data_IF_272014595113
#
_entry.id   IF_272014595113
#
_cell.length_a   1.000
_cell.length_b   1.000
_cell.length_c   1.000
_cell.angle_alpha   90.00
_cell.angle_beta   90.00
_cell.angle_gamma   90.00
#
_symmetry.space_group_name_H-M   'P 1'
#
loop_
_entity.id
_entity.type
_entity.pdbx_description
1 polymer ?
#
# COMPACT_ATOMS: atom_id res chain seq x y z
N UNK A 1 -5.11 -29.45 10.04
CA UNK A 1 -5.60 -28.32 10.66
C UNK A 1 -4.26 -26.98 10.27
N UNK A 2 -5.19 -26.27 9.61
CA UNK A 2 -4.09 -25.14 9.32
C UNK A 2 -4.59 -23.90 9.88
N UNK A 3 -3.45 -22.37 10.83
CA UNK A 3 -3.78 -21.30 11.44
C UNK A 3 -3.92 -20.22 9.94
N UNK A 4 -5.06 -19.92 10.26
CA UNK A 4 -5.45 -18.36 9.29
C UNK A 4 -5.57 -17.55 9.80
N UNK A 5 -4.93 -16.29 9.55
CA UNK A 5 -5.33 -14.89 10.26
C UNK A 5 -5.98 -14.36 9.05
N UNK A 6 -7.17 -13.73 8.97
CA UNK A 6 -8.31 -13.30 8.19
C UNK A 6 -8.41 -12.22 8.49
N UNK A 7 -8.65 -10.61 7.46
CA UNK A 7 -8.19 -9.41 7.89
C UNK A 7 -9.70 -9.17 7.35
N UNK A 8 -10.12 -8.09 7.67
CA UNK A 8 -11.77 -7.71 7.25
C UNK A 8 -11.72 -6.02 6.97
N UNK A 9 -11.74 -5.76 6.05
CA UNK A 9 -11.99 -4.26 5.52
C UNK A 9 -13.27 -3.64 6.19
N UNK A 10 -12.81 -2.15 5.79
CA UNK A 10 -14.40 -1.04 6.71
C UNK A 10 -15.37 -1.31 5.48
N UNK A 11 -15.25 -1.89 4.23
CA UNK A 11 -16.24 -2.35 3.70
C UNK A 11 -17.03 -3.48 3.68
N UNK A 12 -16.25 -4.07 4.37
CA UNK A 12 -16.65 -5.79 4.75
C UNK A 12 -17.45 -5.42 6.06
N UNK A 13 -16.89 -4.52 6.85
CA UNK A 13 -17.76 -4.68 7.94
C UNK A 13 -18.49 -3.22 8.27
N UNK A 14 -18.82 -2.69 6.98
CA UNK A 14 -19.52 -1.39 7.04
C UNK A 14 -20.81 -1.46 7.83
N UNK A 15 -21.23 -2.84 8.00
CA UNK A 15 -22.77 -2.57 8.86
C UNK A 15 -23.21 -3.91 9.13
N UNK A 16 -23.82 -4.49 10.45
CA UNK A 16 -24.39 -5.39 11.10
C UNK A 16 -24.83 -6.51 10.09
N UNK A 17 -25.25 -6.27 8.96
CA UNK A 17 -25.60 -7.15 8.29
C UNK A 17 -24.18 -8.05 7.44
N UNK A 18 -23.69 -6.75 7.32
CA UNK A 18 -21.90 -7.42 6.46
C UNK A 18 -21.31 -8.15 7.96
N UNK A 19 -21.33 -7.77 8.85
CA UNK A 19 -20.59 -8.27 10.12
C UNK A 19 -21.09 -9.81 10.23
N UNK A 20 -22.51 -10.01 10.37
CA UNK A 20 -22.85 -11.30 10.09
C UNK A 20 -22.27 -12.04 9.25
N UNK A 21 -22.24 -11.49 7.39
CA UNK A 21 -21.54 -12.56 6.47
C UNK A 21 -20.05 -12.88 7.03
N UNK A 22 -19.30 -11.44 7.34
CA UNK A 22 -17.88 -11.82 7.69
C UNK A 22 -18.13 -13.19 8.89
N UNK A 23 -18.80 -13.37 9.57
CA UNK A 23 -18.97 -14.12 11.18
C UNK A 23 -19.65 -15.60 9.95
N UNK A 24 -19.80 -15.50 9.24
CA UNK A 24 -20.57 -17.09 8.81
C UNK A 24 -18.73 -17.57 7.77
N UNK A 25 -18.37 -16.36 7.05
CA UNK A 25 -16.81 -16.29 6.60
C UNK A 25 -15.53 -17.62 7.26
N UNK A 26 -15.44 -16.77 8.54
CA UNK A 26 -14.98 -17.14 9.97
C UNK A 26 -15.20 -18.57 10.13
N UNK A 27 -16.89 -18.65 10.31
CA UNK A 27 -17.29 -20.16 10.51
C UNK A 27 -16.89 -20.97 9.77
N UNK A 28 -16.52 -20.63 8.07
CA UNK A 28 -16.29 -21.62 7.48
C UNK A 28 -15.21 -22.58 7.68
N UNK A 29 -13.98 -21.58 7.81
CA UNK A 29 -13.05 -21.92 8.36
C UNK A 29 -12.72 -22.50 9.24
N UNK A 30 -13.46 -22.48 10.30
CA UNK A 30 -13.49 -23.17 11.52
C UNK A 30 -14.26 -24.74 11.81
N UNK A 31 -14.94 -24.65 10.60
CA UNK A 31 -15.69 -25.86 10.40
C UNK A 31 -14.92 -26.86 9.39
N UNK A 32 -14.07 -25.99 9.07
CA UNK A 32 -12.98 -27.10 7.92
C UNK A 32 -11.90 -27.11 9.03
N UNK A 33 -12.05 -27.20 10.18
CA UNK A 33 -10.97 -27.22 11.06
C UNK A 33 -9.87 -26.84 11.60
N UNK A 34 -9.89 -25.31 10.67
CA UNK A 34 -8.66 -24.23 10.69
C UNK A 34 -8.60 -23.65 11.87
N UNK A 35 -7.64 -23.11 13.15
CA UNK A 35 -7.33 -22.14 14.30
C UNK A 35 -7.49 -20.46 13.38
N UNK A 36 -8.05 -20.11 13.49
CA UNK A 36 -8.66 -18.71 13.34
C UNK A 36 -8.49 -17.46 13.92
N UNK A 37 -7.80 -16.53 13.08
CA UNK A 37 -7.62 -15.12 13.75
C UNK A 37 -8.25 -14.12 12.75
N UNK A 38 -9.58 -13.55 13.27
CA UNK A 38 -9.41 -12.52 12.44
C UNK A 38 -9.61 -11.01 12.84
N UNK A 39 -9.04 -10.30 11.84
CA UNK A 39 -8.48 -8.53 12.60
C UNK A 39 -9.96 -8.19 11.45
N UNK A 40 -9.98 -7.12 12.51
CA UNK A 40 -10.90 -6.02 11.62
C UNK A 40 -10.77 -4.44 11.65
N UNK A 41 -11.00 -4.12 10.46
CA UNK A 41 -10.94 -2.59 10.43
C UNK A 41 -12.20 -2.01 10.94
N UNK A 42 -12.48 -1.03 11.35
CA UNK A 42 -13.51 -0.05 11.56
C UNK A 42 -14.34 -0.12 10.72
N UNK A 43 -15.83 0.25 10.58
CA UNK A 43 -16.87 0.25 9.95
C UNK A 43 -16.46 1.24 8.89
N UNK A 44 -17.15 1.24 7.44
CA UNK A 44 -16.72 2.02 7.04
C UNK A 44 -17.68 3.31 7.02
N UNK A 45 -16.41 4.47 6.83
CA UNK A 45 -16.63 5.80 7.03
C UNK A 45 -16.89 6.14 9.18
N UNK A 46 -16.46 5.63 9.49
CA UNK A 46 -16.26 5.52 10.99
C UNK A 46 -14.75 6.24 11.51
N UNK A 47 -14.05 5.62 10.95
CA UNK A 47 -12.42 6.30 11.23
C UNK A 47 -12.40 7.95 10.62
N UNK A 48 -13.17 7.97 9.52
CA UNK A 48 -13.59 9.20 8.98
C UNK A 48 -14.01 10.65 10.32
N UNK A 49 -15.07 10.13 10.64
CA UNK A 49 -16.09 10.66 11.76
C UNK A 49 -15.74 10.80 13.00
N UNK A 50 -14.67 9.65 13.22
CA UNK A 50 -13.91 10.00 14.29
C UNK A 50 -12.65 11.21 14.19
N UNK A 51 -12.17 10.96 13.15
CA UNK A 51 -10.97 12.03 12.75
C UNK A 51 -11.52 13.46 12.75
N UNK A 52 -12.63 13.62 12.17
CA UNK A 52 -13.78 14.71 12.08
C UNK A 52 -14.09 15.34 13.34
N UNK A 53 -14.44 14.90 14.22
CA UNK A 53 -14.61 14.75 15.49
C UNK A 53 -13.38 15.62 16.36
N UNK A 54 -11.95 14.63 16.26
CA UNK A 54 -11.25 15.29 16.65
C UNK A 54 -10.68 16.84 16.13
N UNK A 55 -10.91 17.36 15.05
CA UNK A 55 -10.50 18.26 14.17
C UNK A 55 -11.46 19.37 14.54
N UNK A 56 -12.94 19.40 14.59
CA UNK A 56 -13.76 20.14 14.87
C UNK A 56 -13.17 20.27 17.16
N UNK A 57 -12.92 19.28 17.74
CA UNK A 57 -12.88 19.50 19.28
C UNK A 57 -11.60 20.56 18.99
N UNK A 58 -10.31 19.91 18.38
CA UNK A 58 -9.79 20.47 18.71
C UNK A 58 -8.42 20.88 17.25
N UNK A 59 -8.26 21.79 16.52
CA UNK A 59 -7.28 22.16 15.02
C UNK A 59 -5.96 21.56 15.71
N UNK A 60 -5.20 22.07 16.99
CA UNK A 60 -3.97 21.45 17.24
C UNK A 60 -4.15 20.40 18.02
N UNK A 61 -4.65 19.38 18.03
CA UNK A 61 -4.84 18.18 19.09
C UNK A 61 -3.63 17.88 19.09
N UNK A 62 -3.49 17.03 20.24
CA UNK A 62 -2.46 16.11 21.04
C UNK A 62 -2.35 14.79 20.13
N UNK A 63 -1.79 14.24 19.65
CA UNK A 63 -1.37 13.00 18.48
C UNK A 63 -2.09 11.98 19.67
N UNK A 64 -1.71 11.91 20.92
CA UNK A 64 -1.71 10.91 22.15
C UNK A 64 -3.38 10.55 22.03
N UNK A 65 -3.79 11.57 22.24
CA UNK A 65 -5.48 11.56 22.21
C UNK A 65 -6.37 11.31 21.05
N UNK A 66 -5.64 12.14 19.97
CA UNK A 66 -6.48 11.36 18.43
C UNK A 66 -6.28 10.01 18.64
N UNK A 67 -5.04 9.21 18.78
CA UNK A 67 -5.11 7.59 18.66
C UNK A 67 -5.98 7.31 19.62
N UNK A 68 -6.24 7.65 20.69
CA UNK A 68 -7.13 6.83 21.60
C UNK A 68 -8.46 7.20 20.96
N UNK A 69 -8.83 8.46 20.53
CA UNK A 69 -10.06 8.47 19.93
C UNK A 69 -10.44 7.69 18.68
N UNK A 70 -9.68 7.67 17.70
CA UNK A 70 -9.51 6.92 16.38
C UNK A 70 -9.28 5.63 16.24
N UNK A 71 -8.79 4.91 17.35
CA UNK A 71 -8.61 3.66 17.59
C UNK A 71 -9.49 3.14 18.00
N UNK A 72 -10.81 3.70 18.32
CA UNK A 72 -12.15 3.14 19.00
C UNK A 72 -13.15 2.52 17.94
N UNK A 73 -12.93 2.67 16.23
CA UNK A 73 -13.59 2.18 15.72
C UNK A 73 -13.51 0.55 15.57
N UNK A 74 -12.28 0.64 15.34
CA UNK A 74 -12.07 -1.21 15.52
C UNK A 74 -12.65 -1.83 16.48
N UNK A 75 -12.51 -1.29 17.71
CA UNK A 75 -13.16 -1.76 18.93
C UNK A 75 -14.23 -2.25 19.31
N UNK A 76 -15.25 -1.33 18.00
CA UNK A 76 -16.59 -1.79 18.54
C UNK A 76 -16.54 -3.15 17.22
N UNK A 77 -15.69 -2.51 16.29
CA UNK A 77 -16.26 -4.10 15.12
C UNK A 77 -15.75 -5.21 15.47
N UNK A 78 -14.76 -4.96 16.23
CA UNK A 78 -14.38 -6.39 17.16
C UNK A 78 -15.22 -6.92 18.15
N UNK A 79 -15.51 -6.17 18.75
CA UNK A 79 -16.60 -6.80 19.70
C UNK A 79 -18.11 -7.06 18.90
N UNK A 80 -18.68 -6.62 18.13
CA UNK A 80 -19.88 -6.88 16.95
C UNK A 80 -19.62 -8.36 16.47
N UNK A 81 -18.68 -8.32 15.69
CA UNK A 81 -18.20 -9.58 15.24
C UNK A 81 -18.11 -10.90 16.32
N UNK A 82 -17.12 -10.75 17.55
CA UNK A 82 -17.21 -11.44 18.19
C UNK A 82 -18.58 -12.34 19.01
N UNK A 83 -19.56 -10.97 18.83
CA UNK A 83 -21.13 -11.21 18.98
C UNK A 83 -21.95 -12.10 18.03
N UNK A 84 -21.76 -12.02 17.15
CA UNK A 84 -21.71 -12.49 15.80
C UNK A 84 -21.69 -13.87 15.62
N UNK A 85 -19.84 -14.06 16.18
CA UNK A 85 -19.78 -15.41 15.56
C UNK A 85 -20.07 -16.43 17.32
N UNK A 86 -20.67 -15.62 18.27
CA UNK A 86 -20.96 -16.21 19.60
C UNK A 86 -22.61 -16.74 19.30
N UNK A 87 -23.56 -16.06 18.31
CA UNK A 87 -24.73 -16.31 17.86
C UNK A 87 -24.69 -17.50 16.90
N UNK A 88 -23.73 -18.02 16.31
CA UNK A 88 -23.41 -19.01 15.50
C UNK A 88 -23.14 -20.04 16.10
N UNK A 89 -22.76 -20.26 17.10
CA UNK A 89 -22.31 -20.99 18.53
C UNK A 89 -21.18 -21.37 18.53
N UNK A 90 -20.06 -20.21 17.73
CA UNK A 90 -18.45 -20.45 17.56
C UNK A 90 -17.94 -19.68 19.33
N UNK A 91 -16.96 -20.55 19.58
CA UNK A 91 -16.52 -19.97 20.88
C UNK A 91 -15.36 -18.73 20.44
N UNK A 92 -15.64 -17.22 20.39
CA UNK A 92 -15.35 -16.18 19.94
C UNK A 92 -14.90 -15.23 21.13
N UNK A 93 -13.70 -14.83 21.14
CA UNK A 93 -13.19 -13.35 22.11
C UNK A 93 -12.95 -12.17 21.50
N UNK A 94 -13.46 -11.25 21.68
CA UNK A 94 -12.65 -9.55 21.23
C UNK A 94 -11.36 -9.56 22.04
N UNK A 95 -10.32 -9.54 21.54
CA UNK A 95 -8.57 -9.03 21.52
C UNK A 95 -8.72 -7.57 21.06
N UNK A 96 -8.25 -6.52 21.83
CA UNK A 96 -8.09 -5.25 21.93
C UNK A 96 -6.27 -5.00 21.58
N UNK A 97 -5.88 -3.61 20.97
CA UNK A 97 -4.15 -3.85 21.05
C UNK A 97 -3.41 -3.84 22.32
N UNK A 98 -3.82 -3.73 23.39
CA UNK A 98 -3.12 -3.53 24.51
C UNK A 98 -3.49 -5.10 25.36
N UNK A 99 -4.57 -5.76 25.06
CA UNK A 99 -4.82 -7.53 25.19
C UNK A 99 -3.78 -7.86 24.65
N UNK A 100 -3.30 -7.97 23.93
CA UNK A 100 -2.33 -8.67 22.94
C UNK A 100 -1.15 -7.17 22.72
N UNK A 101 0.07 -7.51 23.49
CA UNK A 101 0.38 -6.37 23.63
C UNK A 101 1.24 -6.68 21.82
N UNK A 102 0.37 -5.36 21.02
CA UNK A 102 0.89 -5.41 19.60
C UNK A 102 1.59 -4.04 20.39
N UNK A 103 2.68 -4.23 21.16
CA UNK A 103 3.68 -3.19 20.90
C UNK A 103 4.37 -2.57 20.06
N UNK A 104 4.69 -1.22 20.25
CA UNK A 104 4.94 -0.43 18.85
C UNK A 104 5.93 0.73 19.51
N UNK A 105 6.50 1.66 18.46
CA UNK A 105 7.33 2.80 18.60
C UNK A 105 5.88 4.12 19.47
N UNK A 106 6.32 5.35 19.87
CA UNK A 106 5.92 6.53 20.13
C UNK A 106 5.38 7.39 18.99
N UNK A 107 6.03 6.87 18.15
CA UNK A 107 5.34 7.84 16.84
C UNK A 107 3.20 7.96 16.58
N UNK A 108 2.93 8.39 17.64
CA UNK A 108 1.39 8.28 17.69
C UNK A 108 0.30 8.84 15.86
N UNK A 109 0.13 8.24 15.64
CA UNK A 109 -0.55 8.51 14.13
C UNK A 109 0.12 7.43 12.84
N UNK A 110 1.04 7.29 12.80
CA UNK A 110 1.72 6.40 11.86
C UNK A 110 2.90 5.23 12.71
N UNK A 111 2.55 4.45 14.26
CA UNK A 111 3.37 4.01 14.77
C UNK A 111 3.79 2.74 14.16
N UNK A 112 5.18 2.37 14.43
CA UNK A 112 5.85 0.89 13.65
C UNK A 112 5.87 -0.13 15.16
N UNK A 113 5.26 -1.28 14.36
CA UNK A 113 5.25 -2.80 15.08
C UNK A 113 6.34 -3.17 15.11
N UNK A 114 6.63 -3.17 16.59
CA UNK A 114 8.42 -4.08 17.26
C UNK A 114 8.04 -4.82 17.53
N UNK A 115 7.10 -5.35 18.41
CA UNK A 115 6.41 -6.68 19.17
C UNK A 115 5.14 -7.06 19.03
N UNK A 116 4.67 -8.67 19.00
CA UNK A 116 3.35 -8.93 19.41
C UNK A 116 3.63 -10.13 20.01
N UNK A 117 3.47 -10.13 21.23
CA UNK A 117 2.55 -11.36 22.38
C UNK A 117 1.87 -12.06 22.71
N UNK A 118 1.59 -12.98 21.29
CA UNK A 118 0.86 -14.21 21.05
C UNK A 118 0.72 -15.31 21.76
N UNK A 119 1.01 -15.32 23.07
CA UNK A 119 1.16 -16.27 24.10
C UNK A 119 -0.53 -16.84 24.35
N UNK A 120 -0.94 -16.09 24.41
CA UNK A 120 -1.94 -16.06 25.22
C UNK A 120 -3.25 -16.56 24.02
N UNK A 121 -3.06 -16.06 22.91
CA UNK A 121 -4.17 -16.19 21.79
C UNK A 121 -3.86 -17.41 21.18
N UNK A 122 -2.05 -17.89 21.14
CA UNK A 122 -1.56 -19.24 20.05
C UNK A 122 -2.42 -20.03 21.64
N UNK A 123 -2.38 -20.06 22.47
CA UNK A 123 -3.13 -20.98 23.47
C UNK A 123 -4.61 -20.94 23.48
N UNK A 124 -5.19 -20.38 22.91
CA UNK A 124 -6.98 -20.04 22.62
C UNK A 124 -7.37 -20.86 21.59
N UNK A 125 -6.55 -20.17 20.83
CA UNK A 125 -6.82 -20.94 19.23
C UNK A 125 -6.50 -22.35 19.08
N UNK A 126 -5.57 -23.19 19.62
CA UNK A 126 -5.56 -24.28 20.35
C UNK A 126 -6.50 -24.87 20.97
N UNK A 127 -7.32 -24.35 21.53
CA UNK A 127 -8.55 -24.48 22.09
C UNK A 127 -9.79 -24.50 21.60
N UNK A 128 -9.71 -24.42 20.46
CA UNK A 128 -10.72 -24.11 19.25
C UNK A 128 -11.17 -22.18 19.49
N UNK A 129 -10.99 -21.96 20.18
CA UNK A 129 -11.81 -20.64 20.44
C UNK A 129 -10.60 -19.52 19.20
N UNK A 130 -12.06 -18.96 18.38
CA UNK A 130 -11.70 -17.96 17.49
C UNK A 130 -11.39 -16.38 18.11
N UNK A 131 -9.87 -15.61 17.52
CA UNK A 131 -9.35 -15.07 18.01
C UNK A 131 -9.85 -13.17 17.46
N UNK A 132 -10.77 -12.64 17.91
CA UNK A 132 -11.54 -11.29 17.13
C UNK A 132 -10.67 -10.02 17.22
N UNK A 133 -9.77 -9.28 16.43
CA UNK A 133 -8.38 -8.57 17.12
C UNK A 133 -9.11 -6.90 16.67
N UNK A 134 -8.82 -6.41 17.29
CA UNK A 134 -9.16 -5.03 16.77
C UNK A 134 -7.73 -4.46 15.88
N UNK A 135 -7.85 -4.26 14.81
CA UNK A 135 -6.80 -3.46 13.69
C UNK A 135 -6.01 -2.70 14.16
N UNK A 136 -5.34 -1.86 13.30
CA UNK A 136 -4.80 -0.42 13.52
C UNK A 136 -4.33 -0.02 14.65
N UNK A 137 -4.53 -0.68 15.64
CA UNK A 137 -3.99 -0.07 16.65
C UNK A 137 -2.77 -0.78 17.35
N UNK A 138 -2.17 -0.12 18.64
CA UNK A 138 -1.04 -0.83 19.44
C UNK A 138 -1.13 0.18 20.47
N UNK A 139 -0.10 -0.70 21.51
CA UNK A 139 1.00 -0.40 22.89
C UNK A 139 2.28 0.50 22.77
N UNK A 140 1.92 1.89 22.44
CA UNK A 140 3.26 2.57 22.59
C UNK A 140 3.94 2.48 24.01
N UNK A 141 5.43 3.30 24.61
CA UNK A 141 5.48 3.79 25.29
C UNK A 141 4.89 4.17 26.72
N UNK A 142 5.31 3.98 27.99
CA UNK A 142 4.12 4.42 28.46
C UNK A 142 2.52 4.10 28.90
N UNK A 143 2.54 2.90 28.08
CA UNK A 143 0.77 2.26 27.72
C UNK A 143 -0.29 2.90 27.13
N UNK A 144 0.51 4.07 25.76
CA UNK A 144 -0.64 4.79 25.72
C UNK A 144 -0.82 4.09 24.62
N UNK A 145 -2.34 3.84 24.04
CA UNK A 145 -2.45 3.34 22.48
C UNK A 145 -2.14 4.54 21.54
N UNK A 146 -1.75 4.04 20.52
CA UNK A 146 -1.10 4.39 19.16
C UNK A 146 -1.54 3.75 17.94
N UNK A 147 -1.67 4.44 17.03
CA UNK A 147 -2.52 4.17 15.52
C UNK A 147 -1.26 3.81 14.41
N UNK A 148 -1.70 2.97 13.62
CA UNK A 148 0.18 2.41 13.04
C UNK A 148 -0.06 3.54 11.86
N UNK A 149 -1.48 4.81 11.37
CA UNK A 149 -1.56 5.17 10.23
C UNK A 149 -2.26 4.59 8.84
N UNK A 150 -2.60 4.65 7.97
CA UNK A 150 -3.23 4.31 6.53
C UNK A 150 -2.76 3.10 6.41
N UNK A 151 -3.63 1.90 6.30
CA UNK A 151 -3.38 0.50 5.83
C UNK A 151 -3.21 -0.40 7.00
N UNK A 152 -3.05 0.10 8.56
CA UNK A 152 -2.76 0.24 9.50
C UNK A 152 -3.74 -1.69 10.09
N UNK A 153 -4.46 -1.98 9.59
CA UNK A 153 -5.48 -3.03 9.69
C UNK A 153 -4.99 -4.31 9.03
N UNK A 154 -3.93 -4.05 7.70
CA UNK A 154 -3.56 -5.41 7.02
C UNK A 154 -2.30 -5.09 7.32
N UNK A 155 -1.32 -3.99 7.99
CA UNK A 155 -0.25 -4.57 9.01
C UNK A 155 -0.42 -5.23 10.00
N UNK A 156 -1.58 -5.15 11.02
CA UNK A 156 -1.72 -5.82 12.01
C UNK A 156 -1.99 -7.27 11.53
N UNK A 157 -2.74 -7.10 10.43
CA UNK A 157 -2.78 -8.38 10.55
C UNK A 157 -1.80 -9.51 10.31
N UNK A 158 -1.06 -9.02 8.87
CA UNK A 158 0.21 -9.19 8.28
C UNK A 158 1.23 -9.68 9.37
N UNK A 159 1.21 -8.76 10.54
CA UNK A 159 2.36 -9.09 11.93
C UNK A 159 1.92 -9.82 12.97
N UNK A 160 0.35 -10.56 12.83
CA UNK A 160 0.03 -11.10 13.75
C UNK A 160 0.27 -12.50 12.85
N UNK A 161 -0.27 -12.67 11.56
CA UNK A 161 0.13 -13.76 11.06
C UNK A 161 1.55 -14.04 11.17
N UNK A 162 2.74 -13.39 10.84
CA UNK A 162 4.06 -13.41 11.25
C UNK A 162 4.24 -13.98 12.63
N UNK A 163 3.53 -13.24 13.67
CA UNK A 163 3.86 -13.74 15.22
C UNK A 163 3.26 -15.14 15.57
N UNK A 164 1.90 -15.23 15.06
CA UNK A 164 1.56 -16.94 15.38
C UNK A 164 1.86 -17.93 13.95
N UNK A 165 3.22 -17.59 13.31
CA UNK A 165 3.70 -18.36 11.99
C UNK A 165 2.30 -18.92 11.49
N UNK A 166 1.14 -18.15 11.11
CA UNK A 166 0.41 -18.69 10.27
C UNK A 166 0.58 -19.54 9.12
N UNK A 167 -0.16 -20.32 8.70
CA UNK A 167 -0.15 -21.16 7.07
C UNK A 167 -0.09 -19.94 5.86
N UNK A 168 -1.34 -18.90 6.16
CA UNK A 168 -2.01 -17.75 5.38
C UNK A 168 -2.44 -16.44 6.16
N UNK A 169 -2.27 -15.61 5.51
CA UNK A 169 -3.52 -14.00 5.97
C UNK A 169 -4.09 -13.84 4.71
N UNK A 170 -5.15 -13.98 4.76
CA UNK A 170 -6.17 -13.93 3.53
C UNK A 170 -6.98 -12.33 4.10
N UNK A 171 -6.68 -11.28 3.28
CA UNK A 171 -6.73 -10.34 3.17
C UNK A 171 -8.39 -9.90 2.28
N UNK A 172 -9.42 -9.96 3.07
CA UNK A 172 -10.64 -9.30 2.54
C UNK A 172 -11.12 -7.87 2.25
N UNK A 173 -11.05 -7.64 0.89
CA UNK A 173 -11.25 -6.21 0.46
C UNK A 173 -12.40 -6.12 -0.45
N UNK A 174 -12.58 -5.10 -1.19
CA UNK A 174 -13.96 -4.82 -2.39
C UNK A 174 -13.28 -5.03 -3.65
N UNK A 175 -12.31 -5.80 -4.00
CA UNK A 175 -12.04 -6.50 -5.05
C UNK A 175 -11.75 -7.96 -4.85
N UNK A 176 -11.16 -8.56 -5.94
CA UNK A 176 -11.45 -10.44 -5.86
C UNK A 176 -10.09 -10.64 -6.28
N UNK A 177 -8.76 -10.01 -6.15
CA UNK A 177 -7.63 -9.76 -6.61
C UNK A 177 -6.69 -9.21 -7.02
N UNK A 178 -5.70 -9.20 -7.40
CA UNK A 178 -4.69 -8.25 -7.93
C UNK A 178 -4.35 -8.56 -9.68
N UNK A 179 -4.70 -7.23 -10.33
CA UNK A 179 -5.09 -7.30 -11.57
C UNK A 179 -3.46 -7.28 -12.64
N UNK A 180 -3.49 -7.33 -13.89
CA UNK A 180 -2.43 -7.19 -14.77
C UNK A 180 -2.19 -5.43 -14.43
N UNK A 181 -3.65 -4.58 -14.82
CA UNK A 181 -3.53 -3.22 -14.42
C UNK A 181 -5.26 -2.72 -14.11
N UNK A 182 -5.71 -1.79 -13.54
CA UNK A 182 -7.15 -1.74 -13.57
C UNK A 182 -7.73 -1.56 -14.57
N UNK A 183 -8.84 -3.00 -13.78
CA UNK A 183 -9.99 -3.61 -14.83
C UNK A 183 -11.09 -2.30 -15.07
N UNK A 184 -11.28 -1.16 -14.63
CA UNK A 184 -12.52 -0.15 -14.77
C UNK A 184 -11.32 0.65 -16.12
N UNK A 185 -10.52 0.82 -16.13
CA UNK A 185 -10.03 1.07 -17.51
C UNK A 185 -9.38 -0.02 -18.69
N UNK A 186 -8.95 -0.84 -18.15
CA UNK A 186 -8.53 -1.99 -19.63
C UNK A 186 -9.66 -3.29 -19.15
N UNK A 187 -10.71 -3.36 -19.91
CA UNK A 187 -11.44 -4.33 -19.73
C UNK A 187 -11.05 -5.62 -19.86
N UNK A 188 -10.10 -5.61 -20.80
CA UNK A 188 -9.00 -6.71 -20.69
C UNK A 188 -7.90 -7.34 -19.76
N UNK A 189 -8.25 -6.48 -18.68
CA UNK A 189 -7.13 -6.80 -17.47
C UNK A 189 -7.16 -8.02 -16.88
N UNK A 190 -6.40 -8.68 -16.87
CA UNK A 190 -6.67 -10.51 -15.91
C UNK A 190 -6.27 -10.33 -14.27
N UNK A 191 -7.05 -11.02 -13.83
CA UNK A 191 -6.36 -11.22 -12.64
C UNK A 191 -5.51 -12.40 -12.08
N UNK A 192 -4.37 -11.57 -11.37
CA UNK A 192 -3.35 -12.74 -10.97
C UNK A 192 -3.73 -13.96 -10.23
N UNK A 193 -3.19 -15.11 -10.56
CA UNK A 193 -3.48 -16.25 -9.48
C UNK A 193 -2.45 -16.00 -8.60
N UNK A 194 -1.07 -15.53 -8.94
CA UNK A 194 0.24 -15.94 -8.09
C UNK A 194 0.91 -14.33 -8.58
N UNK A 195 1.13 -13.47 -7.82
CA UNK A 195 2.60 -12.97 -8.08
C UNK A 195 3.58 -12.37 -6.85
N UNK A 196 4.70 -12.59 -7.09
CA UNK A 196 5.66 -11.99 -6.31
C UNK A 196 5.81 -11.05 -5.19
N UNK A 197 6.25 -10.86 -3.84
CA UNK A 197 6.19 -9.76 -3.01
C UNK A 197 7.08 -8.68 -3.44
N UNK A 198 8.07 -9.08 -4.24
CA UNK A 198 8.09 -7.68 -5.00
C UNK A 198 7.54 -7.06 -6.17
N UNK A 199 7.22 -7.66 -6.74
CA UNK A 199 5.86 -7.63 -8.25
C UNK A 199 4.77 -6.88 -7.25
N UNK A 200 4.53 -7.23 -6.11
CA UNK A 200 3.07 -6.68 -6.00
C UNK A 200 3.68 -5.14 -4.37
N UNK A 201 4.92 -5.26 -4.11
CA UNK A 201 5.40 -3.85 -3.14
C UNK A 201 5.53 -2.52 -4.32
N UNK A 202 6.08 -3.41 -5.86
CA UNK A 202 6.28 -2.05 -6.70
C UNK A 202 4.57 -1.72 -6.83
N UNK A 203 3.82 -2.65 -7.50
CA UNK A 203 2.59 -2.65 -8.07
C UNK A 203 1.85 -1.72 -6.33
N UNK A 204 1.94 -1.96 -5.45
CA UNK A 204 1.33 -0.92 -4.47
C UNK A 204 2.03 0.13 -4.35
N UNK A 205 3.46 0.42 -4.45
CA UNK A 205 4.52 1.61 -4.30
C UNK A 205 3.61 2.76 -5.65
N UNK A 206 3.69 1.77 -6.96
CA UNK A 206 3.07 2.68 -8.54
C UNK A 206 1.63 3.06 -8.45
N UNK A 207 0.76 2.62 -6.73
CA UNK A 207 -0.68 3.38 -7.28
C UNK A 207 -1.86 2.12 -7.47
N UNK A 208 -1.24 0.95 -7.52
CA UNK A 208 -2.02 -0.33 -7.29
C UNK A 208 -2.97 -0.45 -5.91
N UNK A 209 -3.98 -0.02 -5.39
CA UNK A 209 -4.05 0.28 -3.99
C UNK A 209 -4.82 -0.88 -3.54
N UNK A 210 -4.50 -2.06 -3.79
CA UNK A 210 -5.24 -3.07 -3.41
C UNK A 210 -4.99 -3.82 -2.08
N UNK A 211 -2.90 -3.88 -1.74
CA UNK A 211 -2.46 -3.84 -0.52
C UNK A 211 -1.98 -2.75 -0.21
N UNK A 212 -1.27 -2.73 0.97
CA UNK A 212 -0.74 -1.34 1.18
C UNK A 212 0.67 -1.66 1.57
N UNK A 213 1.47 -0.91 0.71
CA UNK A 213 2.96 -1.48 1.02
C UNK A 213 3.76 -1.89 2.09
N UNK A 214 3.28 -1.22 2.99
CA UNK A 214 3.88 -1.70 4.28
C UNK A 214 3.47 -3.16 5.00
N UNK A 215 1.99 -3.43 4.39
CA UNK A 215 1.48 -5.03 4.57
C UNK A 215 2.77 -5.61 4.17
N UNK A 216 2.93 -5.65 2.83
CA UNK A 216 3.46 -6.24 1.70
C UNK A 216 5.31 -6.58 2.23
N UNK A 217 5.51 -4.92 2.65
CA UNK A 217 7.31 -5.42 2.91
C UNK A 217 6.80 -6.12 4.30
N UNK A 218 5.93 -6.14 4.88
CA UNK A 218 6.28 -7.33 6.48
C UNK A 218 5.74 -8.77 5.49
N UNK A 219 5.15 -9.20 5.00
CA UNK A 219 4.68 -9.58 4.17
C UNK A 219 6.24 -10.62 3.46
N UNK A 220 6.61 -9.86 3.22
CA UNK A 220 8.10 -10.09 2.54
C UNK A 220 9.12 -10.35 3.19
N UNK A 221 9.14 -9.52 4.69
CA UNK A 221 10.51 -9.76 5.47
C UNK A 221 10.37 -11.39 6.29
N UNK A 222 9.00 -11.68 6.59
CA UNK A 222 8.23 -12.71 7.46
C UNK A 222 8.16 -13.50 6.39
N UNK A 223 8.26 -13.71 5.22
CA UNK A 223 7.46 -14.76 4.25
C UNK A 223 6.16 -15.44 4.45
N UNK A 224 5.23 -14.43 4.72
CA UNK A 224 3.43 -14.69 5.23
C UNK A 224 3.13 -14.70 3.63
N UNK A 225 2.70 -16.19 3.49
CA UNK A 225 1.32 -15.97 2.28
C UNK A 225 0.66 -15.13 2.59
N UNK A 226 0.81 -14.26 1.94
CA UNK A 226 -0.89 -13.60 1.90
C UNK A 226 -2.10 -13.99 0.65
N UNK A 227 -3.07 -14.29 0.92
CA UNK A 227 -4.24 -14.44 0.25
C UNK A 227 -4.69 -12.78 0.03
N UNK A 228 -5.18 -12.41 -1.25
CA UNK A 228 -6.05 -11.38 -1.78
C UNK A 228 -7.43 -11.93 -2.06
N UNK A 229 -8.20 -11.36 -1.40
CA UNK A 229 -9.81 -11.94 -1.49
C UNK A 229 -10.96 -10.89 -1.64
N UNK A 230 -12.19 -11.30 -2.49
CA UNK A 230 -13.30 -10.41 -1.78
C UNK A 230 -14.40 -10.69 -0.69
N UNK A 231 -14.58 -9.62 -0.36
CA UNK A 231 -15.79 -9.94 0.67
C UNK A 231 -16.98 -10.14 0.18
N UNK A 232 -17.34 -10.13 -1.13
CA UNK A 232 -18.75 -9.92 -1.97
C UNK A 232 -18.68 -11.01 -2.63
N UNK A 233 -17.53 -12.12 -3.33
CA UNK A 233 -17.84 -12.73 -4.16
C UNK A 233 -16.79 -14.44 -3.36
N UNK A 234 -16.79 -15.16 -3.40
CA UNK A 234 -16.13 -16.96 -3.25
C UNK A 234 -15.31 -17.05 -4.05
N UNK A 235 -14.82 -15.87 -5.38
CA UNK A 235 -14.10 -16.42 -6.63
C UNK A 235 -12.46 -16.49 -5.31
N UNK A 236 -11.67 -17.21 -6.66
CA UNK A 236 -10.78 -17.67 -5.74
C UNK A 236 -9.62 -16.41 -6.57
N UNK A 237 -8.57 -15.68 -5.49
CA UNK A 237 -8.28 -14.64 -5.42
C UNK A 237 -6.61 -14.85 -5.47
N UNK A 238 -6.06 -13.80 -5.26
CA UNK A 238 -4.77 -13.66 -5.65
C UNK A 238 -3.52 -13.70 -4.77
N UNK A 239 -2.91 -15.12 -4.64
CA UNK A 239 -1.69 -15.34 -3.64
C UNK A 239 -0.35 -14.65 -3.52
N UNK A 240 0.31 -13.46 -3.02
CA UNK A 240 1.52 -12.88 -2.95
C UNK A 240 2.18 -14.12 -2.11
N UNK A 241 3.32 -14.58 -2.65
CA UNK A 241 4.18 -15.33 -2.53
C UNK A 241 5.61 -15.31 -2.71
N UNK A 242 6.38 -16.14 -2.18
CA UNK A 242 8.05 -16.18 -2.41
C UNK A 242 8.26 -16.50 -3.70
N UNK A 243 9.19 -15.60 -4.59
CA UNK A 243 9.79 -15.97 -6.08
C UNK A 243 10.11 -17.55 -6.63
N UNK A 244 10.58 -18.23 -5.80
CA UNK A 244 10.50 -19.50 -5.75
C UNK A 244 9.67 -20.37 -5.83
N UNK A 245 8.77 -19.41 -5.21
CA UNK A 245 7.01 -20.58 -5.43
C UNK A 245 6.58 -20.37 -6.88
N UNK A 246 7.16 -19.55 -8.02
CA UNK A 246 6.64 -19.02 -9.33
C UNK A 246 7.21 -20.07 -10.27
N UNK A 247 6.78 -21.08 -10.56
CA UNK A 247 7.92 -21.84 -11.91
C UNK A 247 8.43 -21.09 -13.01
N UNK A 248 6.59 -20.62 -13.92
CA UNK A 248 7.39 -19.70 -15.10
C UNK A 248 6.83 -18.61 -14.70
N UNK A 249 8.08 -17.53 -15.28
CA UNK A 249 7.89 -16.15 -14.90
C UNK A 249 7.40 -15.37 -15.96
N UNK A 250 6.39 -14.61 -16.29
CA UNK A 250 6.14 -13.83 -16.84
C UNK A 250 7.14 -12.68 -16.69
N UNK A 251 7.66 -12.17 -17.89
CA UNK A 251 8.77 -10.93 -18.14
C UNK A 251 8.03 -9.66 -17.80
N UNK A 252 6.28 -9.42 -17.98
CA UNK A 252 5.92 -8.04 -17.34
C UNK A 252 4.91 -9.09 -16.70
N UNK A 253 4.63 -8.88 -15.59
CA UNK A 253 3.36 -9.15 -14.26
C UNK A 253 2.03 -8.03 -14.82
N UNK A 254 2.37 -6.79 -14.61
CA UNK A 254 1.34 -6.29 -14.79
C UNK A 254 1.65 -4.43 -14.65
N UNK A 255 0.88 -3.40 -14.80
CA UNK A 255 1.11 -2.43 -15.19
C UNK A 255 0.56 -1.66 -14.00
N UNK A 256 1.47 -0.57 -13.22
CA UNK A 256 0.43 -0.07 -12.51
C UNK A 256 0.75 2.10 -12.85
N UNK A 257 -0.41 2.48 -12.18
CA UNK A 257 0.02 4.37 -12.46
C UNK A 257 -0.41 4.96 -11.14
N UNK A 258 0.23 6.15 -11.39
CA UNK A 258 -0.12 7.10 -10.29
C UNK A 258 -0.83 8.50 -10.65
N UNK A 259 -1.57 8.82 -10.43
CA UNK A 259 -1.98 10.37 -10.87
C UNK A 259 -2.00 11.14 -9.96
N UNK A 260 -1.21 10.37 -8.95
CA UNK A 260 -0.83 11.77 -7.33
C UNK A 260 0.44 12.14 -7.68
N UNK A 261 0.93 12.02 -8.87
CA UNK A 261 2.33 12.87 -9.16
C UNK A 261 2.46 14.27 -9.53
N UNK A 262 3.27 15.02 -9.19
CA UNK A 262 3.44 16.42 -9.59
C UNK A 262 5.55 16.30 -10.04
N UNK A 263 5.45 17.31 -11.32
CA UNK A 263 7.04 17.06 -11.96
C UNK A 263 7.46 18.63 -11.19
N UNK A 264 8.40 18.87 -11.10
CA UNK A 264 9.07 19.75 -10.65
C UNK A 264 10.50 19.68 -11.54
N UNK A 265 10.94 21.12 -12.27
CA UNK A 265 11.98 20.84 -12.95
C UNK A 265 12.96 22.42 -12.26
N UNK A 266 13.87 22.25 -11.93
CA UNK A 266 14.51 23.24 -11.31
C UNK A 266 16.07 22.86 -12.61
N UNK A 267 16.03 24.36 -13.31
CA UNK A 267 16.89 24.82 -14.41
C UNK A 267 17.70 25.67 -13.75
N UNK A 268 19.31 24.72 -14.51
CA UNK A 268 20.41 25.57 -14.37
C UNK A 268 20.91 26.10 -13.34
N UNK A 269 20.84 24.87 -12.39
CA UNK A 269 21.58 25.10 -11.06
C UNK A 269 23.19 24.93 -11.39
N UNK A 270 23.96 25.63 -10.63
CA UNK A 270 25.54 25.12 -11.05
C UNK A 270 25.78 23.70 -10.61
N UNK A 271 26.44 23.11 -11.92
CA UNK A 271 26.93 21.36 -11.44
C UNK A 271 28.51 21.49 -10.40
N UNK A 272 28.07 21.61 -9.41
CA UNK A 272 29.03 21.54 -8.18
C UNK A 272 28.29 20.14 -7.38
N UNK A 273 29.52 19.80 -6.72
CA UNK A 273 29.21 18.93 -5.46
C UNK A 273 28.43 19.61 -4.07
N UNK A 274 27.64 18.81 -3.72
CA UNK A 274 26.35 19.80 -2.87
C UNK A 274 24.79 19.51 -3.32
N UNK A 275 25.16 20.33 -4.67
CA UNK A 275 23.67 21.18 -5.46
C UNK A 275 22.62 20.14 -5.49
N UNK A 276 22.40 19.18 -5.53
CA UNK A 276 21.56 17.86 -4.79
C UNK A 276 21.15 17.78 -3.58
N UNK A 277 22.01 18.03 -2.18
CA UNK A 277 21.94 17.71 -0.75
C UNK A 277 21.11 19.56 -0.81
N UNK A 278 21.50 20.80 -1.56
CA UNK A 278 21.02 22.12 -1.43
C UNK A 278 19.30 22.20 -1.85
N UNK A 279 18.93 21.27 -2.66
CA UNK A 279 17.88 20.87 -3.22
C UNK A 279 16.76 20.22 -2.29
N UNK A 280 17.30 19.16 -2.18
CA UNK A 280 16.41 17.79 -1.32
C UNK A 280 16.73 18.06 0.33
N UNK A 281 17.86 18.71 0.53
CA UNK A 281 18.04 18.48 2.01
C UNK A 281 16.67 19.58 2.85
N UNK A 282 16.60 20.79 2.05
CA UNK A 282 15.05 21.47 2.85
C UNK A 282 13.41 20.74 2.43
N UNK A 283 13.45 19.83 1.27
CA UNK A 283 12.25 19.51 1.39
C UNK A 283 12.40 18.39 2.14
N UNK A 284 13.49 17.63 2.33
CA UNK A 284 13.26 16.41 3.62
C UNK A 284 12.90 17.07 4.69
N UNK A 285 13.19 18.01 5.37
CA UNK A 285 12.94 19.04 6.18
C UNK A 285 11.78 19.25 7.00
N UNK A 286 11.01 19.62 5.49
CA UNK A 286 9.73 19.78 5.48
C UNK A 286 8.25 18.53 5.18
N UNK A 287 9.21 17.11 5.22
CA UNK A 287 8.58 15.98 5.61
C UNK A 287 8.24 15.80 3.50
N UNK A 288 8.35 16.26 2.72
CA UNK A 288 7.83 16.05 1.79
C UNK A 288 8.83 14.81 0.66
N UNK A 289 8.53 14.10 -0.02
CA UNK A 289 8.96 12.78 -0.42
C UNK A 289 9.33 13.01 -1.62
N UNK A 290 10.19 13.08 -1.86
CA UNK A 290 10.63 13.11 -3.73
C UNK A 290 10.46 11.96 -4.43
N UNK A 291 10.28 11.81 -5.76
CA UNK A 291 10.31 10.53 -6.41
C UNK A 291 11.18 10.46 -8.39
N UNK A 292 11.61 10.26 -8.81
CA UNK A 292 11.86 10.07 -10.25
C UNK A 292 12.85 10.97 -10.60
N UNK A 293 14.17 11.38 -9.68
CA UNK A 293 15.14 12.05 -9.90
C UNK A 293 15.92 11.76 -11.01
N UNK A 294 16.10 13.03 -11.66
CA UNK A 294 17.02 12.72 -12.75
C UNK A 294 17.51 14.33 -13.33
N UNK A 295 19.10 14.36 -13.07
CA UNK A 295 20.33 15.10 -13.54
C UNK A 295 20.46 15.47 -15.17
N UNK A 296 20.47 16.03 -15.45
CA UNK A 296 20.92 16.77 -16.76
C UNK A 296 21.77 17.58 -17.07
N UNK A 297 23.22 17.40 -17.29
CA UNK A 297 24.13 18.27 -17.55
C UNK A 297 24.15 19.26 -18.66
N UNK A 298 24.58 20.15 -18.70
CA UNK A 298 24.36 21.39 -20.00
C UNK A 298 25.67 20.57 -20.75
N UNK A 299 25.27 21.41 -22.21
CA UNK A 299 26.99 21.16 -22.70
C UNK A 299 28.07 21.49 -22.56
N UNK A 300 27.92 22.92 -21.52
CA UNK A 300 29.18 23.82 -20.81
C UNK A 300 29.61 23.12 -19.94
N UNK A 301 29.11 22.17 -19.26
CA UNK A 301 29.42 21.57 -17.86
C UNK A 301 29.37 22.23 -16.58
N UNK A 302 28.59 23.46 -16.87
CA UNK A 302 28.87 24.41 -15.94
C UNK A 302 27.49 24.66 -14.98
N UNK A 303 26.52 24.37 -15.64
CA UNK A 303 25.05 23.93 -15.06
C UNK A 303 24.21 22.79 -15.21
N UNK A 304 23.28 22.33 -14.35
CA UNK A 304 22.62 21.21 -14.78
C UNK A 304 21.20 21.39 -14.63
N UNK A 305 20.31 20.66 -15.19
CA UNK A 305 18.55 20.72 -14.87
C UNK A 305 17.81 19.12 -14.32
N UNK A 306 17.47 19.74 -12.84
CA UNK A 306 17.21 18.45 -12.23
C UNK A 306 15.66 18.41 -12.35
N UNK A 307 15.16 17.25 -12.66
CA UNK A 307 13.98 17.25 -12.54
C UNK A 307 13.54 15.52 -11.66
N UNK A 308 12.01 16.05 -10.96
CA UNK A 308 11.88 14.96 -10.05
C UNK A 308 10.44 14.99 -9.56
N UNK A 309 9.80 14.04 -9.21
CA UNK A 309 8.16 14.23 -8.99
C UNK A 309 7.83 14.41 -7.39
N UNK A 310 7.07 14.87 -6.94
CA UNK A 310 6.29 14.80 -5.62
C UNK A 310 5.05 14.66 -5.46
N UNK A 311 4.49 14.41 -4.52
CA UNK A 311 3.14 14.18 -4.23
C UNK A 311 2.29 15.39 -5.04
N UNK A 312 0.96 15.15 -5.84
CA UNK A 312 0.41 16.28 -6.11
C UNK A 312 0.04 17.53 -5.16
N UNK A 313 -0.70 16.63 -3.88
CA UNK A 313 -0.92 17.52 -2.83
C UNK A 313 -0.01 18.55 -2.11
N UNK A 314 1.68 18.16 -2.44
CA UNK A 314 2.92 18.60 -2.07
C UNK A 314 3.30 20.00 -3.10
N UNK A 315 2.79 19.90 -3.93
CA UNK A 315 3.75 20.27 -5.18
C UNK A 315 3.53 21.98 -4.90
N UNK A 316 2.47 22.97 -4.21
CA UNK A 316 2.88 24.08 -3.88
C UNK A 316 3.75 24.35 -2.63
N UNK A 317 3.45 23.52 -1.58
CA UNK A 317 4.67 23.48 -0.53
C UNK A 317 6.11 22.98 -0.71
N UNK A 318 5.86 22.61 -2.10
CA UNK A 318 7.38 22.17 -2.24
C UNK A 318 8.11 23.09 -3.06
N UNK A 319 7.38 24.05 -4.20
CA UNK A 319 7.05 24.96 -4.85
C UNK A 319 8.23 26.40 -3.80
N UNK A 320 7.04 26.48 -2.85
CA UNK A 320 7.50 27.33 -1.72
C UNK A 320 8.51 27.80 -1.10
N UNK A 321 9.44 26.09 -0.42
CA UNK A 321 10.41 25.86 0.56
C UNK A 321 11.55 26.19 -0.70
N UNK A 322 11.63 25.44 -1.97
CA UNK A 322 12.47 25.86 -3.31
C UNK A 322 12.63 27.56 -3.61
N UNK A 323 11.52 28.01 -3.95
CA UNK A 323 11.34 29.42 -4.01
C UNK A 323 12.27 30.35 -2.78
N UNK A 324 12.12 30.19 -1.21
CA UNK A 324 12.54 30.55 0.07
C UNK A 324 14.11 29.91 -0.38
N UNK A 325 14.42 29.11 -0.52
CA UNK A 325 16.09 28.75 -1.08
C UNK A 325 16.44 29.14 -2.09
N UNK A 326 16.07 29.58 -3.36
CA UNK A 326 16.55 30.37 -4.27
C UNK A 326 17.83 30.53 -4.17
N UNK A 327 18.43 31.56 -3.46
CA UNK A 327 19.84 32.19 -3.55
C UNK A 327 20.33 31.33 -3.26
N UNK A 328 20.62 30.79 -2.41
CA UNK A 328 20.95 29.44 -1.76
C UNK A 328 21.63 28.15 -3.00
N UNK A 329 20.42 27.92 -3.52
CA UNK A 329 20.53 27.11 -4.50
C UNK A 329 21.28 27.19 -5.61
N UNK A 330 20.91 28.40 -5.98
CA UNK A 330 21.75 29.05 -7.26
C UNK A 330 21.08 28.57 -8.58
N UNK A 331 19.57 28.74 -8.76
CA UNK A 331 18.85 28.04 -9.66
C UNK A 331 18.51 29.57 -10.38
N UNK A 332 18.12 29.48 -11.89
CA UNK A 332 17.97 30.51 -12.85
C UNK A 332 15.92 30.17 -12.88
N UNK A 333 15.41 28.58 -13.25
CA UNK A 333 14.03 28.65 -13.06
C UNK A 333 13.15 27.34 -12.66
N UNK A 334 12.13 27.60 -11.81
CA UNK A 334 12.03 26.68 -11.35
C UNK A 334 10.73 26.22 -12.56
N UNK A 335 10.04 25.15 -12.52
CA UNK A 335 8.81 25.10 -13.25
C UNK A 335 8.37 23.92 -12.70
N UNK A 336 6.76 24.56 -12.41
CA UNK A 336 6.30 22.74 -11.76
C UNK A 336 5.35 22.88 -12.92
N UNK A 337 5.13 21.18 -12.80
CA UNK A 337 3.86 20.58 -13.57
C UNK A 337 3.03 19.65 -12.98
N UNK A 338 1.42 20.05 -12.59
CA UNK A 338 0.66 19.18 -12.08
C UNK A 338 0.22 18.18 -12.94
N UNK A 339 -0.03 17.90 -14.22
CA UNK A 339 -0.87 17.76 -15.31
C UNK A 339 0.24 16.37 -15.90
N UNK A 340 0.73 15.65 -15.03
CA UNK A 340 1.45 14.11 -15.46
C UNK A 340 0.71 13.18 -14.82
N UNK A 341 1.06 12.01 -15.25
CA UNK A 341 0.89 11.14 -14.63
C UNK A 341 1.90 9.53 -15.04
N UNK A 342 2.56 9.34 -13.57
CA UNK A 342 3.43 8.13 -13.88
C UNK A 342 3.10 6.76 -14.13
N UNK A 343 3.72 6.15 -15.40
CA UNK A 343 3.22 4.52 -15.78
C UNK A 343 4.21 4.00 -15.26
N UNK A 344 4.01 2.70 -14.41
CA UNK A 344 5.29 1.47 -14.39
C UNK A 344 4.63 0.33 -14.85
N UNK A 345 5.70 -0.34 -15.79
CA UNK A 345 5.64 -1.87 -15.93
C UNK A 345 6.56 -2.27 -15.24
N UNK A 346 5.92 -3.73 -14.71
CA UNK A 346 6.16 -4.24 -13.57
C UNK A 346 6.60 -5.87 -13.94
N UNK A 347 7.51 -6.69 -13.26
CA UNK A 347 7.53 -8.04 -13.78
C UNK A 347 9.68 -8.36 -12.95
N UNK A 348 8.87 -9.12 -12.48
CA UNK A 348 10.66 -9.79 -12.02
C UNK A 348 11.38 -10.37 -13.10
N UNK A 349 10.40 -11.04 -14.17
CA UNK A 349 11.07 -11.53 -15.64
C UNK A 349 11.76 -10.28 -16.32
N UNK A 350 11.94 -9.19 -15.78
CA UNK A 350 12.69 -8.31 -16.29
C UNK A 350 14.42 -8.21 -16.30
N UNK A 351 14.29 -9.03 -15.47
CA UNK A 351 16.00 -8.83 -14.72
C UNK A 351 16.88 -9.79 -16.03
N UNK A 352 16.50 -10.64 -16.60
CA UNK A 352 16.89 -11.59 -17.39
C UNK A 352 16.36 -11.19 -19.03
N UNK A 353 15.40 -10.43 -19.14
CA UNK A 353 15.28 -10.18 -20.61
C UNK A 353 15.84 -8.82 -21.06
N UNK A 354 16.45 -8.75 -21.90
CA UNK A 354 16.88 -7.19 -22.77
C UNK A 354 15.52 -6.90 -23.44
N UNK A 355 15.05 -5.49 -23.67
CA UNK A 355 13.97 -5.26 -24.61
C UNK A 355 12.60 -4.48 -23.96
N UNK A 356 12.50 -4.88 -22.66
CA UNK A 356 11.14 -4.68 -21.84
C UNK A 356 11.15 -3.12 -22.59
N UNK A 357 12.18 -1.98 -21.73
CA UNK A 357 12.43 -0.58 -22.10
C UNK A 357 11.87 -0.34 -23.73
N UNK A 358 12.55 -0.96 -24.76
CA UNK A 358 12.47 -0.48 -26.02
C UNK A 358 10.67 -0.50 -26.30
N UNK A 359 10.33 -2.04 -25.70
CA UNK A 359 8.85 -2.58 -26.52
C UNK A 359 7.92 -0.75 -25.70
N UNK A 360 8.10 -0.92 -24.47
CA UNK A 360 7.49 0.55 -24.06
C UNK A 360 7.45 1.42 -24.82
N UNK A 361 8.61 2.13 -25.72
CA UNK A 361 9.26 3.50 -25.77
C UNK A 361 8.32 3.10 -27.19
N UNK A 362 8.53 2.06 -28.36
CA UNK A 362 7.91 1.80 -29.26
C UNK A 362 6.64 2.32 -29.38
N UNK A 363 5.34 1.32 -28.00
CA UNK A 363 4.23 1.03 -28.06
C UNK A 363 3.80 2.57 -27.76
N UNK A 364 4.24 3.47 -26.88
CA UNK A 364 3.87 5.12 -26.67
C UNK A 364 4.46 5.50 -27.87
N UNK A 365 5.47 5.70 -28.47
CA UNK A 365 5.65 6.54 -29.98
C UNK A 365 4.70 6.43 -30.84
N UNK A 366 4.71 4.97 -31.01
CA UNK A 366 2.77 4.99 -31.88
C UNK A 366 2.06 5.42 -32.00
N UNK A 367 1.54 5.68 -30.40
CA UNK A 367 0.26 6.15 -30.52
C UNK A 367 0.54 7.79 -30.20
N UNK A 368 1.77 8.25 -30.88
CA UNK A 368 2.21 9.94 -30.48
C UNK A 368 2.30 10.27 -28.95
N UNK A 369 2.37 9.65 -28.04
CA UNK A 369 2.34 9.71 -26.37
C UNK A 369 3.74 10.10 -26.24
N UNK A 370 4.21 11.67 -25.93
CA UNK A 370 5.64 12.27 -25.33
C UNK A 370 5.93 11.15 -24.14
N UNK A 371 7.11 10.65 -23.73
CA UNK A 371 7.82 10.53 -22.57
C UNK A 371 8.51 11.82 -22.18
N UNK A 372 8.20 12.37 -20.64
CA UNK A 372 9.13 13.17 -20.28
C UNK A 372 10.12 12.57 -19.14
N UNK A 373 9.67 11.85 -18.58
CA UNK A 373 10.94 11.51 -17.23
C UNK A 373 10.80 10.04 -17.78
N UNK A 374 11.96 9.15 -17.34
CA UNK A 374 12.37 7.45 -17.57
C UNK A 374 12.89 7.31 -16.27
N UNK A 375 12.56 6.40 -15.36
CA UNK A 375 13.64 5.72 -14.37
C UNK A 375 13.15 4.17 -14.32
N UNK A 376 14.34 3.39 -14.59
CA UNK A 376 14.14 2.35 -14.02
C UNK A 376 14.64 1.14 -13.23
N UNK A 377 14.53 0.24 -12.64
CA UNK A 377 15.12 -0.84 -11.82
C UNK A 377 15.13 -1.65 -12.23
N UNK A 378 15.81 -3.09 -11.70
CA UNK A 378 15.55 -4.31 -11.86
C UNK A 378 14.48 -4.89 -12.64
N UNK A 379 13.06 -4.57 -11.53
CA UNK A 379 11.94 -5.27 -11.82
C UNK A 379 10.99 -4.14 -12.44
N UNK A 380 10.91 -3.10 -13.19
CA UNK A 380 10.59 -1.53 -13.18
C UNK A 380 10.99 -1.13 -14.47
N UNK A 381 10.16 -0.96 -14.99
CA UNK A 381 10.56 0.57 -15.95
C UNK A 381 9.37 1.44 -15.89
N UNK A 382 9.52 2.85 -15.16
CA UNK A 382 8.62 4.13 -15.23
C UNK A 382 9.15 4.88 -16.32
N UNK A 383 7.91 5.75 -16.97
CA UNK A 383 7.81 6.90 -17.45
C UNK A 383 7.01 7.73 -17.10
N UNK A 384 7.08 9.30 -16.95
CA UNK A 384 6.03 10.32 -16.75
C UNK A 384 5.46 10.61 -18.23
N UNK A 385 4.67 10.77 -18.11
CA UNK A 385 3.49 11.53 -19.43
C UNK A 385 2.51 12.20 -18.97
N UNK A 386 2.10 13.34 -20.24
CA UNK A 386 0.98 13.72 -20.11
C UNK A 386 -0.38 13.30 -19.66
N UNK A 387 -0.85 13.52 -18.53
CA UNK A 387 -2.15 13.01 -17.43
C UNK A 387 -3.36 13.11 -18.22
N UNK A 388 -3.58 13.80 -19.63
CA UNK A 388 -4.64 13.06 -20.48
C UNK A 388 -4.36 12.26 -21.41
N UNK A 389 -3.27 11.47 -21.60
CA UNK A 389 -2.88 9.94 -22.14
C UNK A 389 -2.99 8.77 -21.63
N UNK A 390 -3.51 9.27 -20.14
CA UNK A 390 -3.37 7.66 -18.95
C UNK A 390 -4.05 6.38 -19.30
N UNK A 391 -5.29 6.75 -19.94
CA UNK A 391 -6.06 5.24 -20.51
C UNK A 391 -5.60 4.94 -21.76
N UNK A 392 -5.11 5.49 -22.82
CA UNK A 392 -4.79 5.17 -24.25
C UNK A 392 -3.33 4.72 -23.83
N UNK A 393 -2.22 4.96 -23.08
CA UNK A 393 -0.93 4.65 -22.93
C UNK A 393 -1.04 3.09 -21.94
N UNK A 394 -2.22 2.87 -20.87
CA UNK A 394 -2.54 1.71 -20.33
C UNK A 394 -2.78 0.65 -21.36
N UNK A 395 -4.07 1.05 -21.98
CA UNK A 395 -4.49 -0.16 -22.88
C UNK A 395 -3.30 -0.28 -23.86
N UNK A 396 -2.53 0.59 -24.37
CA UNK A 396 -1.45 0.35 -25.44
C UNK A 396 -0.50 -1.04 -24.94
N UNK A 397 0.08 -0.39 -23.74
CA UNK A 397 0.91 -1.07 -22.87
C UNK A 397 0.27 -2.29 -22.38
N UNK A 398 -0.98 -2.56 -22.00
CA UNK A 398 -1.25 -3.69 -21.67
C UNK A 398 -1.67 -4.78 -22.94
N UNK A 399 -1.54 -4.51 -23.88
CA UNK A 399 -1.57 -5.25 -24.99
C UNK A 399 -0.48 -5.16 -25.89
N UNK A 400 0.83 -4.18 -25.83
CA UNK A 400 2.21 -4.42 -26.23
C UNK A 400 2.75 -5.58 -25.35
N UNK A 401 2.25 -5.74 -23.93
CA UNK A 401 3.18 -6.66 -23.28
C UNK A 401 2.30 -8.07 -23.46
N UNK A 402 1.29 -8.18 -24.39
CA UNK A 402 0.02 -9.77 -24.69
C UNK A 402 -0.51 -9.79 -23.02
N UNK A 403 -0.24 -8.57 -22.02
CA UNK A 403 -1.70 -9.30 -20.73
C UNK A 403 -3.26 -9.69 -20.82
N UNK A 404 -3.04 -9.50 -21.82
CA UNK A 404 -4.82 -9.35 -22.53
C UNK A 404 -4.88 -11.24 -23.07
N UNK A 405 -4.02 -12.02 -23.59
CA UNK A 405 -4.07 -13.07 -23.17
C UNK A 405 -3.91 -13.85 -21.72
N UNK A 406 -4.06 -15.14 -21.67
CA UNK A 406 -4.07 -16.22 -21.46
C UNK A 406 -2.58 -16.78 -21.32
N UNK A 407 -1.70 -16.86 -19.92
CA UNK A 407 -0.62 -17.17 -20.07
C UNK A 407 -0.56 -18.75 -19.49
#
# INVERSE_FOLDING_TARGET
MARIVQKFGGTSVSDVGRIKNVAQRVKSEVDRGNEVAAVVSAMAGATNQLVDWTRDTSRLHDAREYDVVVASGEQVTAGLLSLALQDLGIDARSWLGWQIPIRTDGAHGKARIEAIDVTEIRRRLGQGQVAVVAGFQGLGPRGRITTLGRGGSDTSAVALAAALEADRCDIFTDVDGVYTTDPRIVAKARKLSRITYEEMLEMASQGAKVLQTRSVEMAMNHRVRVQVLSSFTDAPGTLVVDEDEIVEKQIVSGIAYSRDEAKITVQKVADRPGVAAAIFGPLADHAINVDMIVQSASEDGRTADLTFTVARADLDRAVAVLETGKEAIGFAVLKPDPNVVKLSVIGVGMRSHAGVAKQMFQALADKGINIQVISTSEIKVSVLIAAEYTELALRTLHTAYGLDTPG
#
